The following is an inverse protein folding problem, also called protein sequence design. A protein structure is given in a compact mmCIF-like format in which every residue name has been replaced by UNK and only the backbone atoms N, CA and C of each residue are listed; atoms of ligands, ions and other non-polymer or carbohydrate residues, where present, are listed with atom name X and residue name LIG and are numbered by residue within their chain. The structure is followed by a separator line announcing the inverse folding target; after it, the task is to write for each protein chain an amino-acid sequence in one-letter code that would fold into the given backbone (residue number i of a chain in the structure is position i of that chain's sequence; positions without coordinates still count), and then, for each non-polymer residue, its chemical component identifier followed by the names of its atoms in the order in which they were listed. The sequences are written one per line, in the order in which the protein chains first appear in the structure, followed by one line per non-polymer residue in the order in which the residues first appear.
data_IF_054411835227
#
_entry.id   IF_054411835227
#
_cell.length_a   1.000
_cell.length_b   1.000
_cell.length_c   1.000
_cell.angle_alpha   90.00
_cell.angle_beta   90.00
_cell.angle_gamma   90.00
#
_symmetry.space_group_name_H-M   'P 1'
#
loop_
_entity.id
_entity.type
_entity.pdbx_description
1 polymer ?
#
# COMPACT_ATOMS: atom_id res chain seq x y z
N UNK A 1 -9.05 8.48 -76.28
CA UNK A 1 -8.64 7.84 -75.10
C UNK A 1 -8.76 6.67 -74.78
N UNK A 2 -8.54 5.28 -75.03
CA UNK A 2 -9.04 3.78 -74.88
C UNK A 2 -9.42 3.37 -74.03
N UNK A 3 -10.80 2.67 -73.93
CA UNK A 3 -11.74 2.44 -72.62
C UNK A 3 -10.59 1.25 -71.75
N UNK A 4 -10.07 0.39 -72.55
CA UNK A 4 -9.11 -0.78 -72.08
C UNK A 4 -7.55 0.45 -71.22
N UNK A 5 -7.16 0.77 -71.36
CA UNK A 5 -6.20 2.27 -71.15
C UNK A 5 -6.42 2.63 -69.85
N UNK A 6 -8.18 3.13 -69.62
CA UNK A 6 -8.37 3.82 -68.44
C UNK A 6 -8.65 2.83 -67.34
N UNK A 7 -8.91 1.19 -67.60
CA UNK A 7 -9.17 -0.09 -66.85
C UNK A 7 -8.38 -0.64 -66.18
N UNK A 8 -6.83 -0.49 -67.36
CA UNK A 8 -5.19 -1.02 -66.56
C UNK A 8 -4.93 -0.03 -66.10
N UNK A 9 -4.60 1.21 -66.07
CA UNK A 9 -4.47 2.06 -64.90
C UNK A 9 -5.27 1.98 -63.48
N UNK A 10 -6.65 2.34 -63.53
CA UNK A 10 -7.10 2.06 -62.53
C UNK A 10 -7.39 0.51 -61.67
N UNK A 11 -6.96 -0.44 -62.24
CA UNK A 11 -6.20 -1.44 -61.64
C UNK A 11 -5.11 -1.76 -60.93
N UNK A 12 -3.90 -0.91 -61.44
CA UNK A 12 -2.49 -0.46 -60.96
C UNK A 12 -3.01 0.34 -59.61
N UNK A 13 -3.77 1.30 -59.37
CA UNK A 13 -4.15 2.48 -58.56
C UNK A 13 -4.39 1.52 -57.21
N UNK A 14 -5.60 0.98 -57.45
CA UNK A 14 -6.17 -0.04 -56.55
C UNK A 14 -5.52 -1.34 -55.80
N UNK A 15 -3.84 -1.63 -56.46
CA UNK A 15 -3.26 -2.66 -55.95
C UNK A 15 -2.47 -1.58 -54.59
N UNK A 16 -2.27 -0.63 -54.56
CA UNK A 16 -1.39 -0.17 -54.44
C UNK A 16 -1.88 0.45 -52.82
N UNK A 17 -3.55 0.72 -52.79
CA UNK A 17 -4.31 0.97 -52.23
C UNK A 17 -5.03 -0.13 -50.66
N UNK A 18 -4.26 -1.30 -50.85
CA UNK A 18 -4.63 -2.30 -49.98
C UNK A 18 -3.71 -2.64 -49.01
N UNK A 19 -2.26 -1.87 -48.80
CA UNK A 19 -1.80 -2.42 -47.64
C UNK A 19 -1.24 -0.81 -46.99
N UNK A 20 -2.18 -0.27 -46.42
CA UNK A 20 -2.28 0.71 -45.00
C UNK A 20 -2.48 -0.67 -44.13
N UNK A 21 -1.54 -1.55 -43.61
CA UNK A 21 -1.66 -1.92 -42.31
C UNK A 21 -2.26 -1.09 -41.46
N UNK A 22 -3.00 -1.39 -40.77
CA UNK A 22 -3.48 -0.25 -39.84
C UNK A 22 -2.24 -0.35 -38.94
N UNK A 23 -1.43 0.26 -38.67
CA UNK A 23 -0.27 0.37 -37.39
C UNK A 23 -1.38 0.00 -36.32
N UNK A 24 -1.67 -1.14 -35.73
CA UNK A 24 -1.68 -1.56 -34.17
C UNK A 24 -1.42 -0.37 -33.68
N UNK A 25 -1.66 0.16 -32.81
CA UNK A 25 -1.29 1.57 -31.97
C UNK A 25 -0.11 0.53 -31.21
N UNK A 26 1.07 0.93 -31.37
CA UNK A 26 2.11 0.60 -30.26
C UNK A 26 1.62 0.83 -29.32
N UNK A 27 1.23 0.01 -28.53
CA UNK A 27 1.34 0.12 -27.18
C UNK A 27 2.50 0.26 -26.55
N UNK A 28 2.78 1.07 -25.89
CA UNK A 28 4.12 1.85 -25.44
C UNK A 28 4.15 0.33 -24.62
N UNK A 29 5.25 -0.97 -24.99
CA UNK A 29 5.34 -2.11 -24.35
C UNK A 29 7.22 -1.49 -23.66
N UNK A 30 6.81 -0.40 -22.50
CA UNK A 30 7.75 0.40 -21.88
C UNK A 30 8.15 -0.55 -20.57
N UNK A 31 8.97 -1.19 -20.16
CA UNK A 31 9.39 -1.86 -18.59
C UNK A 31 8.95 -0.54 -17.79
N UNK A 32 8.03 -0.66 -16.87
CA UNK A 32 7.49 0.30 -15.89
C UNK A 32 8.68 -0.30 -14.99
N UNK A 33 9.14 1.09 -14.12
CA UNK A 33 9.52 0.34 -12.39
C UNK A 33 9.11 1.44 -11.96
N UNK A 34 8.43 0.89 -10.54
CA UNK A 34 7.64 1.45 -9.51
C UNK A 34 8.37 1.18 -8.28
N UNK A 35 8.53 2.43 -7.53
CA UNK A 35 9.08 2.28 -6.44
C UNK A 35 8.36 2.71 -5.13
N UNK A 36 8.58 1.01 -4.21
CA UNK A 36 7.35 0.98 -3.36
C UNK A 36 8.82 1.62 -1.61
N UNK A 37 7.94 2.28 -0.76
CA UNK A 37 9.07 2.74 0.21
C UNK A 37 8.35 2.13 1.58
N UNK A 38 9.08 1.78 2.64
CA UNK A 38 8.31 0.66 3.76
C UNK A 38 8.56 1.41 5.12
N UNK A 39 7.66 1.44 6.14
CA UNK A 39 7.69 1.35 7.33
C UNK A 39 8.78 0.71 7.91
N UNK A 40 9.37 -0.50 7.61
CA UNK A 40 10.01 -1.15 8.26
C UNK A 40 11.04 -1.97 7.40
N UNK A 41 12.50 -2.10 8.49
CA UNK A 41 14.23 -2.67 7.85
C UNK A 41 13.66 -3.84 7.15
N UNK A 42 14.37 -3.86 6.24
CA UNK A 42 15.28 -5.41 5.53
C UNK A 42 14.57 -6.54 6.73
N UNK A 43 13.91 -7.49 6.29
CA UNK A 43 14.07 -8.69 7.15
C UNK A 43 13.19 -8.69 7.95
N UNK A 44 12.66 -7.44 8.15
CA UNK A 44 11.32 -7.36 9.61
C UNK A 44 10.56 -8.40 9.21
N UNK A 45 9.64 -9.68 9.85
CA UNK A 45 9.22 -10.28 10.34
C UNK A 45 7.81 -10.10 9.67
N UNK A 46 6.83 -10.56 8.68
CA UNK A 46 5.55 -10.62 8.19
C UNK A 46 5.61 -9.40 6.86
N UNK A 47 5.94 -8.35 7.66
CA UNK A 47 6.01 -6.66 6.65
C UNK A 47 7.20 -6.77 5.91
N UNK A 48 8.12 -6.78 6.47
CA UNK A 48 8.75 -7.16 4.83
C UNK A 48 8.58 -8.34 3.57
N UNK A 49 8.32 -9.57 4.48
CA UNK A 49 8.24 -10.91 3.47
C UNK A 49 7.48 -10.64 2.77
N UNK A 50 6.20 -9.62 2.86
CA UNK A 50 4.70 -9.49 2.40
C UNK A 50 5.03 -8.73 1.28
N UNK A 51 5.76 -7.50 1.58
CA UNK A 51 6.40 -6.38 0.52
C UNK A 51 6.68 -7.01 -0.56
N UNK A 52 7.52 -7.97 -0.36
CA UNK A 52 9.03 -8.83 -0.68
C UNK A 52 8.11 -9.56 -1.63
N UNK A 53 7.23 -10.67 -1.30
CA UNK A 53 6.33 -11.71 -2.15
C UNK A 53 5.15 -10.50 -2.85
N UNK A 54 4.49 -9.37 -2.68
CA UNK A 54 4.21 -8.06 -3.83
C UNK A 54 4.75 -8.07 -4.50
N UNK A 55 5.74 -7.41 -4.51
CA UNK A 55 6.86 -6.88 -5.62
C UNK A 55 6.81 -7.97 -6.50
N UNK A 56 7.63 -9.26 -6.25
CA UNK A 56 7.68 -10.04 -6.93
C UNK A 56 6.42 -10.83 -7.82
N UNK A 57 5.46 -11.08 -6.95
CA UNK A 57 4.27 -11.32 -7.60
C UNK A 57 3.68 -10.54 -8.62
N UNK A 58 3.55 -8.99 -9.04
CA UNK A 58 3.50 -7.77 -9.55
C UNK A 58 4.64 -8.32 -10.98
N UNK A 59 5.88 -8.32 -10.44
CA UNK A 59 6.70 -8.57 -11.51
C UNK A 59 6.42 -9.52 -12.70
N UNK A 60 5.96 -11.14 -11.69
CA UNK A 60 5.50 -12.20 -12.91
C UNK A 60 4.68 -12.26 -13.20
N UNK A 61 3.32 -12.01 -12.58
CA UNK A 61 1.95 -11.61 -13.11
C UNK A 61 2.19 -10.97 -14.29
N UNK A 62 2.95 -9.60 -14.55
CA UNK A 62 2.81 -8.57 -15.81
C UNK A 62 4.14 -9.43 -16.83
N UNK A 63 4.88 -10.44 -17.00
CA UNK A 63 6.13 -11.28 -17.87
C UNK A 63 7.11 -9.86 -17.78
N UNK A 64 7.30 -9.35 -16.33
CA UNK A 64 8.62 -8.42 -16.16
C UNK A 64 8.14 -7.23 -16.84
N UNK A 65 7.12 -6.76 -17.19
CA UNK A 65 6.63 -5.57 -17.86
C UNK A 65 6.44 -4.32 -16.36
N UNK A 66 6.17 -5.08 -15.30
CA UNK A 66 6.06 -4.02 -14.04
C UNK A 66 7.40 -4.61 -12.99
N UNK A 67 8.17 -3.65 -12.64
CA UNK A 67 8.94 -4.13 -11.52
C UNK A 67 8.92 -3.36 -10.55
N UNK A 68 8.99 -3.79 -9.22
CA UNK A 68 8.74 -2.71 -8.06
C UNK A 68 10.38 -2.55 -7.42
N UNK A 69 10.41 -1.61 -7.32
CA UNK A 69 12.14 -1.28 -6.14
C UNK A 69 11.21 -1.55 -4.83
N UNK A 70 11.64 -2.21 -4.01
CA UNK A 70 11.51 -1.74 -2.53
C UNK A 70 12.82 -0.95 -1.83
N UNK A 71 12.21 0.15 -0.99
CA UNK A 71 12.81 0.37 -0.55
C UNK A 71 12.78 0.16 1.11
N UNK A 72 13.93 -0.22 2.12
CA UNK A 72 13.10 -0.04 3.29
C UNK A 72 13.11 1.51 4.09
N UNK A 73 12.77 0.98 5.33
CA UNK A 73 12.76 2.50 6.23
C UNK A 73 14.18 2.93 6.31
N UNK A 74 13.98 4.37 5.91
CA UNK A 74 15.49 5.07 5.76
C UNK A 74 16.21 5.27 4.88
N UNK A 75 16.35 4.42 3.86
CA UNK A 75 16.70 4.37 2.55
C UNK A 75 16.39 5.04 1.40
N UNK A 76 15.07 5.77 1.57
CA UNK A 76 14.81 6.72 0.89
C UNK A 76 13.73 8.23 1.47
N UNK A 77 13.26 7.31 2.66
CA UNK A 77 12.33 8.44 3.10
C UNK A 77 12.32 7.68 4.83
N UNK A 78 12.09 8.66 5.76
CA UNK A 78 12.12 7.90 7.17
C UNK A 78 10.99 7.03 7.70
N UNK A 79 10.31 5.72 8.17
CA UNK A 79 9.64 5.10 8.47
C UNK A 79 8.20 5.95 8.65
N UNK A 80 7.93 6.95 8.99
CA UNK A 80 6.40 7.30 8.87
C UNK A 80 6.42 8.66 8.51
N UNK A 81 7.72 8.58 6.80
CA UNK A 81 7.41 9.59 5.95
C UNK A 81 6.82 8.82 4.80
N UNK A 82 6.55 7.62 4.57
CA UNK A 82 6.30 7.05 3.79
C UNK A 82 5.21 7.38 3.32
N UNK A 83 3.84 7.82 3.67
CA UNK A 83 2.73 8.15 3.53
C UNK A 83 2.78 9.35 3.03
N UNK A 84 3.34 10.18 3.18
CA UNK A 84 3.65 12.06 2.61
C UNK A 84 4.51 11.52 0.93
N UNK A 85 5.36 10.43 1.60
CA UNK A 85 5.96 10.61 0.29
C UNK A 85 4.88 9.89 -1.20
N UNK A 86 4.31 9.05 -0.91
CA UNK A 86 3.17 8.25 -2.08
C UNK A 86 2.34 9.34 -2.42
N UNK A 87 1.56 10.27 -1.02
CA UNK A 87 0.50 11.35 -1.73
C UNK A 87 1.02 12.21 -2.25
N UNK A 88 2.54 12.35 -2.21
CA UNK A 88 3.00 13.30 -2.92
C UNK A 88 3.50 13.33 -4.29
N UNK A 89 3.47 11.77 -4.45
CA UNK A 89 4.19 11.57 -5.82
C UNK A 89 5.58 11.18 -5.95
N UNK A 90 6.59 11.14 -4.58
CA UNK A 90 7.89 10.94 -4.26
C UNK A 90 8.19 9.43 -4.68
N UNK A 91 7.30 8.81 -4.62
CA UNK A 91 7.09 7.06 -4.11
C UNK A 91 5.76 7.04 -4.62
N UNK A 92 5.73 5.55 -5.64
CA UNK A 92 4.70 5.13 -6.35
C UNK A 92 3.22 4.39 -5.55
N UNK A 93 4.08 3.67 -4.19
CA UNK A 93 3.52 2.81 -3.48
C UNK A 93 4.14 2.74 -1.83
N UNK A 94 3.19 2.63 -1.11
CA UNK A 94 4.15 2.33 0.49
C UNK A 94 3.30 1.20 0.85
N UNK A 95 4.16 0.42 1.82
CA UNK A 95 3.68 -0.72 2.45
C UNK A 95 4.01 -0.30 4.49
N UNK A 96 2.93 -0.16 4.77
CA UNK A 96 3.27 0.52 6.76
C UNK A 96 1.89 -0.26 7.15
N UNK A 97 1.54 0.83 8.52
CA UNK A 97 -0.16 0.49 8.98
C UNK A 97 -0.58 2.11 9.27
N UNK A 98 -1.62 1.75 8.45
CA UNK A 98 -2.81 3.29 8.66
C UNK A 98 -2.08 3.70 10.41
N UNK A 99 -2.47 3.10 11.17
CA UNK A 99 -2.86 3.82 12.02
C UNK A 99 -1.11 4.73 12.82
N UNK A 100 -0.29 4.56 12.11
CA UNK A 100 0.96 5.65 12.29
C UNK A 100 0.66 6.83 11.69
N UNK A 101 -0.66 6.98 10.36
CA UNK A 101 -0.68 8.03 9.82
C UNK A 101 -2.34 8.48 10.26
N UNK A 102 -2.24 8.41 12.03
CA UNK A 102 -3.90 9.03 12.70
C UNK A 102 -3.68 10.23 12.76
N UNK A 103 -2.41 11.20 12.42
CA UNK A 103 -2.11 12.11 12.77
C UNK A 103 -2.53 12.93 11.94
N UNK A 104 -2.53 12.68 10.22
CA UNK A 104 -3.60 12.89 8.65
C UNK A 104 -4.59 13.03 9.29
N UNK A 105 -5.44 11.94 9.22
CA UNK A 105 -6.62 11.53 9.93
C UNK A 105 -7.00 10.46 10.44
N UNK A 106 -8.04 10.75 11.62
CA UNK A 106 -8.04 9.62 12.75
C UNK A 106 -8.71 8.81 12.15
N UNK A 107 -9.78 8.79 11.04
CA UNK A 107 -10.01 7.65 10.24
C UNK A 107 -8.98 6.77 10.23
N UNK A 108 -7.42 6.80 9.77
CA UNK A 108 -6.70 5.44 9.58
C UNK A 108 -6.23 4.77 10.63
N UNK A 109 -7.18 4.81 11.68
CA UNK A 109 -6.82 4.26 12.73
C UNK A 109 -7.54 3.31 12.76
N UNK A 110 -8.67 2.93 12.09
CA UNK A 110 -9.84 1.88 11.98
C UNK A 110 -9.47 1.10 10.97
N UNK A 111 -8.09 1.46 10.28
CA UNK A 111 -8.01 0.37 8.93
C UNK A 111 -6.95 -0.51 9.49
N UNK A 112 -6.21 -0.44 10.60
CA UNK A 112 -5.29 -1.41 11.18
C UNK A 112 -5.52 -1.88 12.43
N UNK A 113 -5.80 -1.50 13.49
CA UNK A 113 -6.11 -2.58 14.55
C UNK A 113 -7.35 -1.56 15.38
N UNK A 114 -8.27 -1.90 16.29
CA UNK A 114 -9.04 -1.57 17.16
C UNK A 114 -9.00 -2.67 17.99
N UNK A 115 -8.17 -2.24 19.25
CA UNK A 115 -8.25 -2.89 20.81
C UNK A 115 -9.79 -3.46 21.21
N UNK A 116 -9.65 -4.69 21.34
CA UNK A 116 -10.70 -5.57 21.82
C UNK A 116 -11.67 -5.41 20.46
N UNK A 117 -11.51 -5.56 19.21
CA UNK A 117 -12.15 -5.23 17.98
C UNK A 117 -12.48 -6.63 17.05
N UNK A 118 -12.44 -6.76 15.99
CA UNK A 118 -13.00 -7.55 14.77
C UNK A 118 -11.43 -8.46 14.87
N UNK A 119 -11.76 -10.18 15.03
CA UNK A 119 -10.48 -11.16 14.38
C UNK A 119 -9.90 -10.09 13.01
N UNK A 120 -8.92 -11.24 12.80
CA UNK A 120 -8.39 -10.87 11.15
C UNK A 120 -9.57 -11.58 10.40
N UNK A 121 -10.57 -12.70 10.60
CA UNK A 121 -11.55 -13.07 9.63
C UNK A 121 -12.62 -12.00 9.20
N UNK A 122 -13.11 -11.63 10.61
CA UNK A 122 -14.36 -10.54 10.79
C UNK A 122 -13.65 -9.76 10.11
N UNK A 123 -12.59 -8.52 10.46
CA UNK A 123 -12.10 -7.75 9.78
C UNK A 123 -12.50 -8.14 8.23
N UNK A 124 -11.78 -8.95 7.86
CA UNK A 124 -11.41 -9.05 6.22
C UNK A 124 -12.89 -9.28 5.47
N UNK A 125 -13.61 -10.02 6.31
CA UNK A 125 -14.87 -9.94 6.11
C UNK A 125 -16.16 -8.58 6.09
N UNK A 126 -15.55 -7.89 6.43
CA UNK A 126 -16.26 -6.42 6.94
C UNK A 126 -15.43 -5.74 5.69
N UNK A 127 -14.24 -5.95 5.28
CA UNK A 127 -13.20 -4.95 4.76
C UNK A 127 -13.99 -5.62 3.31
N UNK A 128 -13.79 -6.71 2.66
CA UNK A 128 -14.70 -6.63 1.48
C UNK A 128 -15.92 -7.16 1.10
N UNK A 129 -16.79 -7.10 2.15
CA UNK A 129 -18.39 -7.54 1.92
C UNK A 129 -19.21 -6.61 2.75
N UNK A 130 -18.29 -5.62 3.79
CA UNK A 130 -19.39 -4.91 5.11
C UNK A 130 -18.81 -3.42 4.87
N UNK A 131 -18.57 -2.99 3.50
CA UNK A 131 -18.44 -1.70 3.22
C UNK A 131 -16.92 -1.23 3.15
N UNK A 132 -15.89 -1.79 4.69
CA UNK A 132 -14.70 -1.50 4.79
C UNK A 132 -13.65 -0.95 3.62
N UNK A 133 -13.68 -1.92 2.52
CA UNK A 133 -13.08 -1.36 0.97
C UNK A 133 -13.22 -0.31 0.63
N UNK A 134 -14.83 0.19 0.57
CA UNK A 134 -15.35 1.60 -0.17
C UNK A 134 -14.89 2.93 1.31
N UNK A 135 -14.84 2.50 2.27
CA UNK A 135 -14.73 3.60 3.21
C UNK A 135 -12.57 4.09 3.22
N UNK A 136 -12.34 3.04 3.11
CA UNK A 136 -11.10 2.66 2.91
C UNK A 136 -10.63 3.95 1.99
N UNK A 137 -11.25 3.77 1.06
CA UNK A 137 -10.77 4.47 -0.55
C UNK A 137 -11.74 5.85 -0.49
N UNK A 138 -12.29 6.11 -0.37
CA UNK A 138 -12.89 7.15 0.15
C UNK A 138 -11.90 8.15 1.25
N UNK A 139 -11.32 7.49 1.96
CA UNK A 139 -10.38 8.21 2.90
C UNK A 139 -9.20 8.82 2.04
N UNK A 140 -8.62 7.59 1.45
CA UNK A 140 -7.64 7.10 0.29
C UNK A 140 -7.40 8.59 -0.34
N UNK A 141 -8.56 8.72 -0.89
CA UNK A 141 -8.69 9.72 -2.07
C UNK A 141 -8.71 11.34 -1.37
N UNK A 142 -8.95 11.53 -0.36
CA UNK A 142 -8.43 12.92 0.85
C UNK A 142 -7.14 13.00 -0.12
N UNK A 143 -5.88 12.00 0.04
CA UNK A 143 -4.25 11.73 0.06
C UNK A 143 -3.96 11.78 -1.09
N UNK A 144 -4.62 11.30 -2.17
CA UNK A 144 -4.54 10.99 -3.46
C UNK A 144 -4.03 9.46 -3.28
N UNK A 145 -4.04 8.81 -2.68
CA UNK A 145 -4.01 7.29 -2.30
C UNK A 145 -5.21 6.03 -2.85
N UNK A 146 -4.77 5.41 -3.30
CA UNK A 146 -5.53 3.98 -3.43
C UNK A 146 -5.36 2.76 -2.56
N UNK A 147 -6.05 2.47 -1.63
CA UNK A 147 -5.59 1.32 -0.32
C UNK A 147 -6.25 0.36 -0.78
N UNK A 148 -5.17 -0.66 0.16
CA UNK A 148 -5.54 -1.90 -0.36
C UNK A 148 -5.01 -3.17 1.00
N UNK A 149 -5.75 -4.03 1.26
CA UNK A 149 -4.83 -4.47 2.66
C UNK A 149 -4.71 -5.57 2.18
N UNK A 150 -2.81 -5.90 2.70
CA UNK A 150 -1.88 -6.73 2.08
C UNK A 150 -1.60 -7.97 2.85
N UNK A 151 -2.23 -7.94 4.19
CA UNK A 151 -1.79 -8.67 5.45
C UNK A 151 -2.05 -8.76 7.09
N UNK A 152 -1.89 -9.46 7.76
CA UNK A 152 -2.37 -9.42 8.46
C UNK A 152 -1.40 -9.67 9.72
N UNK A 153 -1.45 -9.40 10.84
CA UNK A 153 -0.15 -10.00 12.16
C UNK A 153 -0.76 -10.98 12.97
N UNK A 154 -2.40 -11.04 12.98
CA UNK A 154 -2.99 -12.20 13.75
C UNK A 154 -3.44 -10.96 14.54
N UNK A 155 -3.93 -11.54 15.92
CA UNK A 155 -4.09 -11.03 17.53
C UNK A 155 -2.55 -10.65 18.03
N UNK A 156 -2.27 -9.68 18.35
CA UNK A 156 -1.40 -9.20 19.06
C UNK A 156 -1.67 -9.12 20.79
N UNK A 157 -0.35 -9.74 21.51
CA UNK A 157 -1.06 -9.70 23.28
C UNK A 157 -0.98 -7.65 23.48
N UNK A 158 -1.52 -7.64 24.79
CA UNK A 158 -1.92 -6.26 24.97
C UNK A 158 -0.01 -5.30 25.38
N UNK A 159 0.77 -6.25 25.29
CA UNK A 159 2.25 -5.71 25.01
C UNK A 159 2.98 -6.86 26.49
N UNK A 160 4.55 -5.96 25.82
CA UNK A 160 5.90 -6.73 26.33
C UNK A 160 5.96 -5.77 27.88
N UNK A 161 6.31 -6.58 29.07
CA UNK A 161 6.28 -5.71 29.98
C UNK A 161 7.44 -6.74 31.32
N UNK A 162 8.61 -5.22 31.62
CA UNK A 162 9.39 -5.65 32.74
C UNK A 162 8.65 -5.69 33.90
N UNK A 163 7.87 -5.90 34.42
CA UNK A 163 6.75 -5.64 35.94
C UNK A 163 5.29 -6.19 35.46
N UNK A 164 5.19 -7.16 36.67
CA UNK A 164 3.67 -7.02 36.70
C UNK A 164 2.95 -6.24 36.59
N UNK A 165 1.75 -6.35 35.60
CA UNK A 165 0.64 -5.37 35.51
C UNK A 165 -1.19 -5.82 36.15
N UNK A 166 -1.28 -5.63 37.35
CA UNK A 166 -2.18 -6.07 37.84
C UNK A 166 -3.55 -5.35 37.77
N UNK A 167 -3.37 -4.09 37.46
CA UNK A 167 -4.49 -2.82 37.63
C UNK A 167 -4.28 -2.16 36.85
N UNK A 168 -5.12 -0.92 36.06
CA UNK A 168 -4.81 0.00 35.26
C UNK A 168 -4.25 1.13 36.32
N UNK A 169 -3.52 1.36 37.85
CA UNK A 169 -2.97 2.38 38.11
C UNK A 169 -1.44 2.17 37.88
N UNK A 170 -1.20 0.10 37.66
CA UNK A 170 0.44 0.05 36.91
C UNK A 170 0.42 0.85 35.94
N UNK A 171 -0.17 1.51 34.92
CA UNK A 171 0.19 2.08 34.13
C UNK A 171 0.76 3.40 34.44
N UNK A 172 0.40 3.62 35.41
CA UNK A 172 0.68 5.15 36.01
C UNK A 172 1.88 5.54 35.56
N UNK A 173 2.82 6.66 34.79
CA UNK A 173 4.00 6.41 34.82
C UNK A 173 4.79 5.40 33.67
N UNK A 174 4.09 4.46 33.57
CA UNK A 174 5.04 3.46 32.30
C UNK A 174 5.48 4.03 30.97
N UNK A 175 6.58 4.18 31.09
CA UNK A 175 6.93 4.17 29.32
C UNK A 175 6.52 2.96 28.38
N UNK A 176 5.74 3.18 27.40
CA UNK A 176 5.30 2.18 26.49
C UNK A 176 5.20 2.84 25.00
N UNK A 177 5.46 1.65 24.28
CA UNK A 177 5.46 1.48 22.90
C UNK A 177 3.97 0.98 22.76
N UNK A 178 3.25 2.08 21.93
CA UNK A 178 1.74 1.55 21.22
C UNK A 178 1.07 2.28 20.60
N UNK A 179 0.99 2.34 19.12
CA UNK A 179 0.65 3.13 17.98
C UNK A 179 -1.20 3.02 18.41
N UNK A 180 -1.39 3.86 17.25
CA UNK A 180 -3.38 4.26 17.18
C UNK A 180 -3.77 4.25 18.53
N UNK A 181 -5.14 3.78 17.99
CA UNK A 181 -6.09 4.17 19.22
C UNK A 181 -5.67 3.25 20.95
N UNK A 182 -5.13 2.46 20.80
CA UNK A 182 -4.76 1.70 22.08
C UNK A 182 -3.68 2.99 23.25
N UNK A 183 -2.53 3.05 22.04
CA UNK A 183 -1.77 3.72 22.96
C UNK A 183 -2.53 5.11 23.71
N UNK A 184 -3.75 5.72 22.19
CA UNK A 184 -4.50 6.77 23.04
C UNK A 184 -4.98 6.71 24.43
N UNK A 185 -5.48 5.14 24.25
CA UNK A 185 -6.65 5.02 25.39
C UNK A 185 -5.40 4.66 26.49
N UNK A 186 -4.31 4.35 26.47
CA UNK A 186 -3.32 3.59 27.44
C UNK A 186 -2.55 5.44 28.15
N UNK A 187 -2.80 6.28 27.62
CA UNK A 187 -2.32 8.18 27.63
C UNK A 187 -3.39 8.41 29.04
N UNK A 188 -5.40 7.91 28.59
CA UNK A 188 -5.96 8.05 29.69
C UNK A 188 -5.34 7.57 31.31
N UNK A 189 -4.73 6.60 31.18
CA UNK A 189 -4.44 5.85 32.68
C UNK A 189 -2.61 6.18 33.55
N UNK A 190 -2.09 7.45 32.48
CA UNK A 190 -1.02 8.55 32.96
C UNK A 190 -0.23 7.46 32.16
N UNK A 191 -0.02 6.65 31.37
CA UNK A 191 0.85 5.81 30.57
C UNK A 191 1.56 6.99 30.08
N UNK A 192 3.10 7.19 29.76
CA UNK A 192 3.74 7.80 28.54
C UNK A 192 3.84 6.61 27.43
N UNK A 193 3.26 6.95 26.56
CA UNK A 193 2.73 6.72 25.01
C UNK A 193 3.48 7.07 24.81
N UNK A 194 4.35 6.27 23.44
CA UNK A 194 5.34 6.66 22.40
C UNK A 194 5.24 5.80 21.30
N UNK A 195 4.66 6.47 20.30
CA UNK A 195 4.56 5.56 19.06
C UNK A 195 5.96 5.13 18.26
N UNK A 196 6.73 4.30 18.25
CA UNK A 196 8.13 3.97 17.32
C UNK A 196 7.50 3.41 16.12
N UNK A 197 8.78 3.41 15.22
CA UNK A 197 8.36 2.24 14.20
C UNK A 197 8.88 0.91 14.38
N UNK A 198 8.50 0.00 14.03
CA UNK A 198 8.75 -1.48 14.82
C UNK A 198 10.22 -1.70 14.90
N UNK A 199 10.91 -1.05 13.68
CA UNK A 199 12.37 -1.65 13.96
C UNK A 199 13.03 -1.15 14.75
N UNK A 200 12.59 -0.04 15.63
CA UNK A 200 13.58 0.75 16.66
C UNK A 200 12.98 0.40 18.33
N UNK A 201 12.25 -0.90 18.29
CA UNK A 201 11.56 -1.59 19.44
C UNK A 201 12.78 -1.77 20.11
#
# INVERSE_FOLDING_TARGET
MDRRSFISKAGAGAALAGTTALAAPAIAQGKRTLTMVTSVPHGFAVFDSAAVYFANAVTEMSDGQITIEKKAAGELVGAFEVFDAVSSGQADIYHSADYYFGGQHPGLYYFTSVPFGATTEEYMAWYYHGGGHDLHDQLGQIFNLKSFACGSTNMQPGGWYNKEINSADDFSGLKFRMPGIGGKALELTGASVQSLPGGEI
#
